data_IF_275293602731
#
_entry.id   IF_275293602731
#
_cell.length_a   1.000
_cell.length_b   1.000
_cell.length_c   1.000
_cell.angle_alpha   90.00
_cell.angle_beta   90.00
_cell.angle_gamma   90.00
#
_symmetry.space_group_name_H-M   'P 1'
#
loop_
_entity.id
_entity.type
_entity.pdbx_description
1 polymer ?
#
# COMPACT_ATOMS: atom_id res chain seq x y z
N UNK A 1 5.40 2.17 -15.21
CA UNK A 1 5.05 0.48 -14.75
C UNK A 1 5.86 0.44 -13.77
N UNK A 2 4.95 -0.07 -12.76
CA UNK A 2 5.26 -0.52 -11.38
C UNK A 2 5.77 -1.95 -11.97
N UNK A 3 7.34 -2.13 -11.53
CA UNK A 3 7.92 -3.72 -12.05
C UNK A 3 6.84 -4.83 -12.14
N UNK A 4 6.53 -5.07 -13.32
CA UNK A 4 5.88 -6.78 -13.18
C UNK A 4 7.17 -7.64 -12.76
N UNK A 5 8.46 -7.29 -13.51
CA UNK A 5 9.69 -8.13 -13.15
C UNK A 5 10.04 -7.81 -12.00
N UNK A 6 10.50 -8.98 -11.22
CA UNK A 6 10.74 -9.07 -9.58
C UNK A 6 12.63 -8.23 -9.85
N UNK A 7 13.43 -8.64 -10.82
CA UNK A 7 14.20 -8.33 -10.92
C UNK A 7 14.97 -7.07 -11.29
N UNK A 8 13.53 -6.10 -11.70
CA UNK A 8 13.01 -4.28 -11.71
C UNK A 8 12.96 -4.23 -10.26
N UNK A 9 12.61 -4.67 -9.78
CA UNK A 9 11.89 -3.90 -8.24
C UNK A 9 13.54 -4.17 -7.31
N UNK A 10 14.09 -5.06 -7.44
CA UNK A 10 15.55 -5.34 -6.55
C UNK A 10 16.44 -4.24 -7.10
N UNK A 11 16.29 -3.63 -8.50
CA UNK A 11 17.44 -2.76 -8.47
C UNK A 11 16.75 -1.84 -8.61
N UNK A 12 15.77 -0.98 -8.04
CA UNK A 12 15.12 0.12 -7.85
C UNK A 12 15.59 -0.01 -6.43
N UNK A 13 15.26 -0.93 -5.70
CA UNK A 13 15.51 -0.97 -4.10
C UNK A 13 17.38 -0.86 -3.97
N UNK A 14 18.32 -1.38 -4.45
CA UNK A 14 19.50 -1.35 -4.26
C UNK A 14 20.25 0.26 -4.93
N UNK A 15 19.07 0.88 -5.90
CA UNK A 15 19.67 2.50 -5.94
C UNK A 15 18.79 3.13 -4.69
N UNK A 16 17.86 2.96 -4.00
CA UNK A 16 17.29 3.57 -3.40
C UNK A 16 18.08 3.54 -1.92
N UNK A 17 18.43 2.21 -1.53
CA UNK A 17 19.29 2.22 -0.23
C UNK A 17 20.65 2.50 -0.50
N UNK A 18 21.67 2.49 -1.51
CA UNK A 18 22.44 3.79 -1.77
C UNK A 18 22.67 5.20 -1.68
N UNK A 19 21.28 5.53 -1.87
CA UNK A 19 21.10 7.14 -1.87
C UNK A 19 21.20 7.50 -0.63
N UNK A 20 20.40 6.54 -0.06
CA UNK A 20 20.21 6.76 1.90
C UNK A 20 21.13 6.84 2.64
N UNK A 21 22.17 5.57 2.20
CA UNK A 21 23.10 5.56 2.57
C UNK A 21 24.13 7.01 2.75
N UNK A 22 24.38 7.15 1.06
CA UNK A 22 24.91 8.75 0.97
C UNK A 22 24.44 9.65 1.60
N UNK A 23 22.96 9.81 1.71
CA UNK A 23 22.48 10.88 2.50
C UNK A 23 22.70 10.94 4.28
N UNK A 24 23.28 9.71 4.47
CA UNK A 24 23.87 9.12 6.30
C UNK A 24 22.28 8.64 6.89
N UNK A 25 21.20 8.66 6.12
CA UNK A 25 20.27 8.28 6.45
C UNK A 25 20.48 6.13 6.68
N UNK A 26 20.49 5.95 7.82
CA UNK A 26 20.47 4.25 8.09
C UNK A 26 19.41 3.52 7.83
N UNK A 27 19.78 2.63 7.01
CA UNK A 27 18.61 1.96 6.81
C UNK A 27 18.88 0.30 7.59
N UNK A 28 18.06 0.39 8.60
CA UNK A 28 18.16 -1.05 9.40
C UNK A 28 17.44 -2.26 8.19
N UNK A 29 16.25 -1.92 7.66
CA UNK A 29 15.93 -2.99 7.01
C UNK A 29 14.55 -2.38 6.22
N UNK A 30 14.33 -3.10 4.95
CA UNK A 30 13.39 -2.66 3.98
C UNK A 30 13.26 -3.61 3.35
N UNK A 31 11.28 -3.74 3.48
CA UNK A 31 10.68 -5.07 2.81
C UNK A 31 10.71 -4.39 1.49
N UNK A 32 10.57 -5.49 0.66
CA UNK A 32 10.03 -5.58 -0.76
C UNK A 32 8.94 -5.98 -1.00
N UNK A 33 7.52 -5.66 -1.36
CA UNK A 33 6.58 -6.22 -2.06
C UNK A 33 6.35 -6.69 -3.07
N UNK A 34 6.32 -7.39 -3.62
CA UNK A 34 5.93 -7.58 -4.91
C UNK A 34 4.97 -8.79 -5.72
N UNK A 35 4.35 -8.66 -6.49
CA UNK A 35 3.23 -9.34 -6.90
C UNK A 35 2.27 -8.45 -8.37
N UNK A 36 1.71 -9.73 -8.67
CA UNK A 36 1.14 -9.26 -10.27
C UNK A 36 -0.35 -8.15 -10.31
N UNK A 37 -0.90 -7.78 -9.08
CA UNK A 37 -1.84 -6.88 -8.25
C UNK A 37 -1.69 -6.23 -7.28
N UNK A 38 -1.74 -4.32 -7.92
CA UNK A 38 -1.45 -3.83 -6.59
C UNK A 38 -2.86 -3.58 -6.37
N UNK A 39 -3.32 -4.80 -5.28
CA UNK A 39 -4.17 -4.59 -4.42
C UNK A 39 -4.07 -3.60 -3.37
N UNK A 40 -4.67 -2.63 -3.23
CA UNK A 40 -5.08 -1.89 -2.43
C UNK A 40 -6.11 -2.88 -1.82
N UNK A 41 -5.04 -3.62 -0.61
CA UNK A 41 -6.13 -4.11 0.87
C UNK A 41 -6.63 -2.97 1.14
N UNK A 42 -8.47 -3.01 0.78
CA UNK A 42 -8.88 -1.60 1.92
C UNK A 42 -8.20 -1.44 3.29
N UNK A 43 -7.71 -0.86 3.55
CA UNK A 43 -7.54 -0.52 5.02
C UNK A 43 -8.62 -0.93 5.74
N UNK A 44 -8.76 -1.80 6.26
CA UNK A 44 -9.78 -2.08 7.41
C UNK A 44 -10.31 -0.94 7.89
N UNK A 45 -11.58 -0.48 7.07
CA UNK A 45 -12.03 0.84 7.94
C UNK A 45 -12.45 0.03 8.70
N UNK A 46 -12.43 0.57 10.52
CA UNK A 46 -13.38 0.28 11.39
C UNK A 46 -15.37 0.15 11.68
N UNK A 47 -15.57 -1.27 11.02
CA UNK A 47 -16.61 -1.62 10.64
C UNK A 47 -17.60 -0.07 11.01
N UNK A 48 -17.44 0.54 12.60
CA UNK A 48 -18.67 1.59 13.12
C UNK A 48 -17.94 3.02 12.27
N UNK A 49 -16.67 2.86 11.32
CA UNK A 49 -16.37 4.49 10.51
C UNK A 49 -16.79 4.37 9.15
N UNK A 50 -17.05 2.86 9.18
CA UNK A 50 -17.40 2.72 7.54
C UNK A 50 -19.45 3.07 7.70
N UNK A 51 -19.82 2.52 9.17
CA UNK A 51 -21.67 2.81 9.04
C UNK A 51 -21.56 4.55 9.36
N UNK A 52 -20.89 4.75 10.20
CA UNK A 52 -20.99 6.06 10.29
C UNK A 52 -20.88 7.10 9.18
N UNK A 53 -19.90 6.96 8.00
CA UNK A 53 -19.78 7.76 6.49
C UNK A 53 -20.98 7.35 6.16
N UNK A 54 -21.53 5.84 5.86
CA UNK A 54 -22.92 5.97 5.03
C UNK A 54 -23.77 6.32 5.39
N UNK A 55 -23.95 6.80 6.84
CA UNK A 55 -25.23 7.93 7.40
C UNK A 55 -25.20 9.22 6.92
N UNK A 56 -24.01 9.40 7.05
CA UNK A 56 -23.37 11.26 6.39
C UNK A 56 -23.94 11.28 5.19
N UNK A 57 -23.63 9.90 4.38
CA UNK A 57 -24.12 9.88 2.98
C UNK A 57 -25.69 9.59 2.75
N UNK A 58 -26.37 9.10 3.29
CA UNK A 58 -27.50 9.19 3.36
C UNK A 58 -27.81 7.84 2.33
N UNK A 59 -26.75 6.73 2.61
CA UNK A 59 -26.46 5.40 1.93
C UNK A 59 -26.88 4.35 3.52
N UNK A 60 -27.44 3.47 2.81
CA UNK A 60 -28.08 2.07 4.07
C UNK A 60 -26.45 1.27 3.58
N UNK A 61 -26.03 1.22 4.31
CA UNK A 61 -24.64 -0.35 4.62
C UNK A 61 -25.03 -1.41 4.11
N UNK A 62 -25.98 -1.89 4.11
CA UNK A 62 -26.71 -3.72 3.84
C UNK A 62 -27.11 -3.29 2.75
N UNK A 63 -27.58 -2.18 1.97
CA UNK A 63 -27.52 -1.95 0.49
C UNK A 63 -26.06 -2.16 -0.67
N UNK A 64 -25.01 -2.17 0.66
CA UNK A 64 -23.57 -1.82 0.00
C UNK A 64 -22.86 -3.18 -0.22
N UNK A 65 -22.83 -4.20 0.36
CA UNK A 65 -22.55 -5.71 0.82
C UNK A 65 -22.93 -6.32 -0.55
N UNK A 66 -22.55 -6.27 -2.10
CA UNK A 66 -22.79 -7.32 -3.38
C UNK A 66 -22.03 -7.95 -3.04
#
# INVERSE_FOLDING_TARGET
AHGTEKETVLAHKAAIDRHLEEAGIPVGYTNVFWGGRSEIKPSEILPSAYREWCARRGLDPESMRG
#
